data_IF_439480630514
#
_entry.id   IF_439480630514
#
_cell.length_a   1.000
_cell.length_b   1.000
_cell.length_c   1.000
_cell.angle_alpha   90.00
_cell.angle_beta   90.00
_cell.angle_gamma   90.00
#
_symmetry.space_group_name_H-M   'P 1'
#
loop_
_entity.id
_entity.type
_entity.pdbx_description
1 polymer ?
#
# COMPACT_ATOMS: atom_id res chain seq x y z
N UNK A 1 12.44 -8.36 -1.23
CA UNK A 1 10.92 -8.50 -2.42
C UNK A 1 11.36 -7.69 -3.25
N UNK A 2 10.74 -7.90 -4.78
CA UNK A 2 10.62 -6.92 -5.90
C UNK A 2 9.73 -5.96 -5.35
N UNK A 3 9.69 -4.62 -5.99
CA UNK A 3 8.82 -3.63 -5.75
C UNK A 3 8.89 -2.90 -7.14
N UNK A 4 8.04 -1.74 -6.94
CA UNK A 4 7.87 -1.03 -7.77
C UNK A 4 7.42 0.69 -7.15
N UNK A 5 8.35 1.76 -7.24
CA UNK A 5 7.83 3.41 -7.08
C UNK A 5 6.58 3.64 -7.72
N UNK A 6 5.89 4.29 -7.34
CA UNK A 6 4.75 5.54 -7.62
C UNK A 6 4.65 6.44 -7.05
N UNK A 7 3.35 7.55 -7.23
CA UNK A 7 3.40 8.59 -6.66
C UNK A 7 1.91 8.74 -6.47
N UNK A 8 1.04 8.97 -5.57
CA UNK A 8 -0.62 9.59 -5.91
C UNK A 8 -0.27 10.62 -6.74
N UNK A 9 -1.09 10.68 -7.81
CA UNK A 9 -1.48 12.04 -8.84
C UNK A 9 -2.56 12.59 -7.80
N UNK A 10 -3.08 13.80 -7.95
CA UNK A 10 -4.58 14.60 -7.67
C UNK A 10 -4.52 15.39 -8.94
N UNK A 11 -5.04 14.88 -9.62
CA UNK A 11 -5.62 15.98 -10.88
C UNK A 11 -6.19 17.02 -10.40
N UNK A 12 -6.59 17.45 -8.97
CA UNK A 12 -6.80 18.81 -8.87
C UNK A 12 -5.97 19.49 -8.82
N UNK A 13 -4.31 19.13 -8.01
CA UNK A 13 -3.47 19.30 -7.71
C UNK A 13 -3.35 20.36 -6.14
N UNK A 14 -4.35 20.03 -5.68
CA UNK A 14 -4.28 20.54 -4.24
C UNK A 14 -4.10 19.91 -3.60
N UNK A 15 -3.19 18.66 -3.64
CA UNK A 15 -2.53 17.46 -2.61
C UNK A 15 -1.28 16.87 -3.41
N UNK A 16 0.09 17.54 -2.20
CA UNK A 16 1.24 17.12 -2.97
C UNK A 16 1.25 15.33 -3.26
N UNK A 17 2.26 15.25 -4.28
CA UNK A 17 2.04 13.87 -4.93
C UNK A 17 2.92 12.90 -3.56
N UNK A 18 2.31 12.05 -2.92
CA UNK A 18 3.04 11.40 -1.89
C UNK A 18 4.17 9.82 -2.84
N UNK A 19 4.90 9.91 -2.48
CA UNK A 19 5.55 8.65 -2.93
C UNK A 19 4.84 7.41 -2.22
N UNK A 20 4.53 6.50 -2.58
CA UNK A 20 3.87 5.33 -2.92
C UNK A 20 4.74 4.06 -2.89
N UNK A 21 5.06 2.85 -2.97
CA UNK A 21 5.59 1.26 -3.12
C UNK A 21 4.27 0.58 -3.66
N UNK A 22 4.59 -0.68 -4.68
CA UNK A 22 4.20 -1.85 -4.41
C UNK A 22 4.80 -2.68 -4.85
N UNK A 23 4.51 -3.71 -3.31
CA UNK A 23 5.91 -4.97 -3.12
C UNK A 23 5.33 -6.01 -3.78
N UNK A 24 5.49 -6.83 -4.54
CA UNK A 24 4.99 -8.02 -5.08
C UNK A 24 5.69 -9.71 -4.25
N UNK A 25 4.55 -9.99 -4.24
CA UNK A 25 4.93 -11.66 -3.44
C UNK A 25 5.39 -11.03 -2.02
N UNK A 26 4.44 -10.44 -1.28
CA UNK A 26 4.75 -9.94 0.22
C UNK A 26 3.15 -10.98 0.59
N UNK A 27 3.44 -11.73 1.63
CA UNK A 27 2.10 -12.38 2.79
C UNK A 27 1.26 -10.82 3.10
N UNK A 28 -0.17 -11.13 2.96
CA UNK A 28 -1.01 -10.09 4.38
C UNK A 28 -0.12 -10.05 5.56
N UNK A 29 0.16 -10.88 6.50
CA UNK A 29 1.44 -10.33 7.57
C UNK A 29 2.64 -9.75 7.91
N UNK A 30 3.25 -9.99 6.56
CA UNK A 30 4.73 -9.33 6.40
C UNK A 30 4.21 -7.95 5.85
N UNK A 31 3.14 -7.39 4.75
CA UNK A 31 2.71 -6.24 4.45
C UNK A 31 1.84 -5.51 5.66
N UNK A 32 1.65 -6.20 6.31
CA UNK A 32 0.63 -5.19 7.92
C UNK A 32 1.78 -5.07 8.93
N UNK A 33 2.81 -5.58 9.13
CA UNK A 33 3.96 -5.57 9.79
C UNK A 33 4.99 -4.11 9.20
N UNK A 34 5.40 -4.02 8.13
CA UNK A 34 5.86 -3.19 7.00
C UNK A 34 4.83 -2.07 7.54
N UNK A 35 3.08 -1.91 7.04
CA UNK A 35 2.53 -1.18 6.91
C UNK A 35 2.69 -0.37 8.87
N UNK A 36 2.55 -1.46 9.38
CA UNK A 36 2.35 -0.49 11.01
C UNK A 36 3.91 -0.23 11.28
N UNK A 37 5.02 -0.23 10.78
CA UNK A 37 6.59 0.60 11.06
C UNK A 37 6.98 1.94 10.16
N UNK A 38 5.80 1.77 8.99
CA UNK A 38 5.58 2.97 8.47
C UNK A 38 4.51 3.96 8.63
N UNK A 39 3.58 3.71 9.77
CA UNK A 39 2.80 3.99 10.33
C UNK A 39 1.25 4.73 9.63
N UNK A 40 1.44 3.30 8.62
CA UNK A 40 0.39 3.85 7.45
C UNK A 40 -1.08 3.09 8.32
N UNK A 41 -2.17 4.23 7.56
CA UNK A 41 -3.41 4.35 8.24
C UNK A 41 -3.95 2.97 7.58
N UNK A 42 -4.17 2.50 6.39
CA UNK A 42 -4.36 1.35 5.44
C UNK A 42 -3.00 0.83 4.63
N UNK A 43 -3.18 -0.16 3.67
CA UNK A 43 -2.79 -0.28 2.68
C UNK A 43 -4.13 -1.70 2.04
N UNK A 44 -3.86 -1.20 0.41
CA UNK A 44 -4.54 -2.06 -0.58
C UNK A 44 -3.59 -3.41 -0.96
N UNK A 45 -4.40 -4.07 -0.24
CA UNK A 45 -3.68 -5.65 -0.56
C UNK A 45 -4.39 -6.05 -1.77
N UNK A 46 -3.83 -6.90 -2.90
CA UNK A 46 -4.17 -7.89 -3.97
C UNK A 46 -3.40 -9.10 -3.86
N UNK A 47 -4.55 -10.02 -4.56
CA UNK A 47 -4.86 -11.08 -4.42
C UNK A 47 -4.90 -11.15 -6.07
N UNK A 48 -3.78 -12.42 -6.94
CA UNK A 48 -4.25 -12.90 -7.83
C UNK A 48 -5.81 -13.53 -7.92
N UNK A 49 -6.66 -13.15 -8.88
CA UNK A 49 -8.22 -13.31 -8.94
C UNK A 49 -8.89 -12.74 -7.98
N UNK A 50 -8.57 -12.06 -7.22
CA UNK A 50 -9.63 -11.45 -6.16
C UNK A 50 -9.36 -10.00 -6.75
N UNK A 51 -10.81 -9.40 -6.06
CA UNK A 51 -11.49 -7.84 -5.69
C UNK A 51 -9.79 -7.36 -4.67
N UNK A 52 -9.28 -6.28 -5.03
CA UNK A 52 -8.46 -5.41 -4.24
C UNK A 52 -8.89 -5.57 -2.71
N UNK A 53 -8.70 -4.97 -1.46
CA UNK A 53 -9.24 -5.30 -0.50
C UNK A 53 -8.37 -4.10 0.25
N UNK A 54 -8.78 -3.37 1.48
CA UNK A 54 -8.35 -2.45 2.17
C UNK A 54 -8.41 -2.77 3.59
N UNK A 55 -6.65 -3.18 3.71
CA UNK A 55 -6.48 -3.69 4.94
C UNK A 55 -5.94 -2.63 6.10
N UNK A 56 -6.29 -3.04 7.32
CA UNK A 56 -5.46 -1.80 8.80
C UNK A 56 -4.91 -2.64 9.60
N UNK A 57 -3.28 -1.61 9.32
CA UNK A 57 -2.34 -2.60 10.22
C UNK A 57 -2.36 -2.83 11.71
N UNK A 58 -3.55 -2.06 12.30
CA UNK A 58 -4.19 -1.89 13.48
C UNK A 58 -5.66 -2.60 13.34
N UNK A 59 -5.96 -3.27 14.94
CA UNK A 59 -7.24 -3.53 15.30
C UNK A 59 -7.73 -2.65 16.48
#
# INVERSE_FOLDING_TARGET
>A
LPFLLGEGRDPSGQWTAETECIVFGISLAEGLEVARRFEQNAVVFIERGKAPRLEFPEE
#
